data_IF_384867217507
#
_entry.id   IF_384867217507
#
_cell.length_a   1.000
_cell.length_b   1.000
_cell.length_c   1.000
_cell.angle_alpha   90.00
_cell.angle_beta   90.00
_cell.angle_gamma   90.00
#
_symmetry.space_group_name_H-M   'P 1'
#
loop_
_entity.id
_entity.type
_entity.pdbx_description
1 polymer ?
#
# COMPACT_ATOMS: atom_id res chain seq x y z
N UNK A 1 -0.77 -7.30 -37.28
CA UNK A 1 -1.59 -7.77 -36.00
C UNK A 1 -0.83 -7.32 -34.63
N UNK A 2 -0.86 -6.66 -33.94
CA UNK A 2 0.17 -6.60 -32.45
C UNK A 2 -0.34 -7.26 -31.95
N UNK A 3 0.46 -8.70 -30.98
CA UNK A 3 0.84 -8.93 -30.36
C UNK A 3 0.70 -8.80 -29.22
N UNK A 4 -0.61 -8.53 -28.33
CA UNK A 4 -0.31 -7.88 -26.82
C UNK A 4 -0.13 -8.94 -26.00
N UNK A 5 1.18 -8.99 -25.78
CA UNK A 5 2.11 -9.58 -24.87
C UNK A 5 1.14 -9.79 -23.97
N UNK A 6 0.49 -10.67 -23.48
CA UNK A 6 0.16 -11.12 -22.18
C UNK A 6 1.15 -10.67 -21.23
N UNK A 7 0.47 -9.51 -20.39
CA UNK A 7 1.19 -9.05 -19.42
C UNK A 7 1.00 -9.49 -18.10
N UNK A 8 1.47 -10.78 -17.77
CA UNK A 8 1.24 -11.99 -16.66
C UNK A 8 1.69 -11.06 -15.25
N UNK A 9 0.30 -10.37 -14.91
CA UNK A 9 0.59 -9.88 -13.43
C UNK A 9 0.86 -10.70 -12.44
N UNK A 10 1.19 -10.75 -11.18
CA UNK A 10 0.84 -11.12 -9.73
C UNK A 10 -0.33 -10.41 -9.22
N UNK A 11 -1.12 -11.81 -8.54
CA UNK A 11 -1.66 -11.46 -8.05
C UNK A 11 -2.35 -10.64 -6.95
N UNK A 12 -1.36 -10.38 -6.21
CA UNK A 12 -1.45 -9.21 -5.84
C UNK A 12 -1.56 -8.14 -6.72
N UNK A 13 -0.35 -7.22 -7.64
CA UNK A 13 -0.65 -6.41 -8.40
C UNK A 13 -2.01 -6.39 -8.96
N UNK A 14 -2.66 -7.74 -9.18
CA UNK A 14 -3.96 -7.58 -10.03
C UNK A 14 -5.25 -7.09 -9.28
N UNK A 15 -5.09 -7.07 -7.57
CA UNK A 15 -5.77 -6.81 -6.37
C UNK A 15 -5.59 -5.70 -5.99
N UNK A 16 -4.39 -4.80 -6.18
CA UNK A 16 -4.48 -3.52 -6.08
C UNK A 16 -5.16 -2.55 -6.99
N UNK A 17 -5.28 -3.29 -8.08
CA UNK A 17 -5.27 -2.33 -9.64
C UNK A 17 -7.41 -2.32 -9.20
N UNK A 18 -7.55 -4.09 -8.91
CA UNK A 18 -9.18 -3.77 -8.85
C UNK A 18 -9.26 -3.26 -7.53
N UNK A 19 -9.17 -3.31 -7.10
CA UNK A 19 -9.49 -2.30 -5.31
C UNK A 19 -9.17 -0.74 -5.62
N UNK A 20 -8.45 -0.30 -6.66
CA UNK A 20 -8.38 1.34 -6.71
C UNK A 20 -9.46 1.56 -7.55
N UNK A 21 -9.74 0.57 -8.82
CA UNK A 21 -10.79 0.95 -9.85
C UNK A 21 -12.31 0.76 -8.88
N UNK A 22 -12.32 0.20 -7.88
CA UNK A 22 -13.32 -0.30 -7.34
C UNK A 22 -14.14 0.77 -5.94
N UNK A 23 -12.53 1.42 -5.82
CA UNK A 23 -13.09 2.33 -4.97
C UNK A 23 -12.72 3.96 -5.54
N UNK A 24 -12.66 4.40 -6.54
CA UNK A 24 -12.80 5.42 -6.89
C UNK A 24 -11.70 6.26 -6.02
N UNK A 25 -11.12 5.99 -5.42
CA UNK A 25 -10.25 7.14 -4.94
C UNK A 25 -8.84 6.77 -3.98
N UNK A 26 -7.93 7.53 -3.99
CA UNK A 26 -6.29 7.26 -3.78
C UNK A 26 -6.35 6.81 -2.19
N UNK A 27 -5.87 5.57 -2.36
CA UNK A 27 -5.56 5.09 -1.22
C UNK A 27 -3.96 4.33 -0.87
N UNK A 28 -3.58 4.50 0.21
CA UNK A 28 -2.10 4.34 0.98
C UNK A 28 -1.57 2.97 0.68
N UNK A 29 -0.37 2.51 0.57
CA UNK A 29 -0.08 0.98 0.49
C UNK A 29 -0.96 0.36 1.71
N UNK A 30 -1.07 0.91 2.71
CA UNK A 30 -1.58 0.29 4.44
C UNK A 30 -3.21 0.28 3.89
N UNK A 31 -3.88 0.91 3.72
CA UNK A 31 -4.90 0.73 3.10
C UNK A 31 -5.34 -0.01 2.25
N UNK A 32 -4.62 -0.47 1.07
CA UNK A 32 -4.76 -1.62 0.20
C UNK A 32 -4.45 -3.15 0.64
N UNK A 33 -3.35 -3.00 1.35
CA UNK A 33 -3.63 -4.55 1.92
C UNK A 33 -4.28 -4.28 2.97
N UNK A 34 -5.05 -3.57 3.43
CA UNK A 34 -6.34 -4.04 4.16
C UNK A 34 -7.21 -3.92 3.65
N UNK A 35 -7.64 -3.50 2.63
CA UNK A 35 -8.85 -3.34 1.31
C UNK A 35 -8.61 -4.94 0.88
N UNK A 36 -7.57 -5.27 0.72
CA UNK A 36 -7.75 -6.75 -0.47
C UNK A 36 -6.76 -7.75 0.57
N UNK A 37 -7.07 -8.16 1.60
CA UNK A 37 -6.36 -8.89 3.01
C UNK A 37 -5.11 -9.67 2.47
N UNK A 38 -4.27 -8.67 2.24
CA UNK A 38 -2.90 -9.59 1.36
C UNK A 38 -2.09 -8.18 1.95
N UNK A 39 -0.79 -8.90 2.34
CA UNK A 39 0.20 -8.52 2.81
C UNK A 39 1.71 -7.73 1.34
N UNK A 40 0.96 -6.32 0.99
CA UNK A 40 1.31 -6.06 -0.14
C UNK A 40 2.73 -5.22 0.03
N UNK A 41 3.33 -5.36 -1.04
CA UNK A 41 4.99 -4.74 -0.59
C UNK A 41 4.66 -3.51 -2.20
N UNK A 42 6.15 -2.93 -1.76
CA UNK A 42 6.17 -1.34 -2.51
C UNK A 42 6.19 -2.19 -3.59
N UNK A 43 7.39 -3.20 -4.10
CA UNK A 43 7.64 -3.91 -5.27
C UNK A 43 6.18 -4.41 -5.89
N UNK A 44 5.24 -4.94 -5.54
CA UNK A 44 3.69 -5.16 -6.17
C UNK A 44 2.93 -3.65 -6.75
N UNK A 45 3.68 -2.36 -5.90
CA UNK A 45 3.08 -1.31 -6.96
C UNK A 45 3.87 -1.12 -8.40
N UNK A 46 5.24 -1.44 -7.99
CA UNK A 46 6.26 -1.11 -9.28
C UNK A 46 5.55 -1.36 -10.62
N UNK A 47 4.95 -2.84 -10.58
CA UNK A 47 4.73 -3.17 -11.81
C UNK A 47 3.95 -2.73 -12.54
N UNK A 48 2.30 -2.23 -11.46
CA UNK A 48 1.23 -1.53 -11.96
C UNK A 48 1.95 -0.47 -12.39
N UNK A 49 2.67 0.45 -12.11
CA UNK A 49 3.24 2.30 -12.12
C UNK A 49 3.88 1.90 -13.66
N UNK A 50 4.33 0.75 -13.68
CA UNK A 50 5.54 0.90 -15.07
C UNK A 50 4.47 0.40 -15.96
N UNK A 51 3.58 -0.16 -16.13
CA UNK A 51 2.48 -0.72 -16.59
C UNK A 51 1.24 0.66 -17.04
N UNK A 52 1.46 1.91 -16.81
CA UNK A 52 0.67 2.74 -16.65
C UNK A 52 -0.85 2.72 -15.55
N UNK A 53 -0.99 1.96 -14.99
CA UNK A 53 -2.26 1.38 -14.58
C UNK A 53 -2.55 2.28 -13.22
N UNK A 54 -1.40 2.77 -12.93
CA UNK A 54 -1.53 3.50 -11.22
C UNK A 54 -0.97 4.51 -11.07
N UNK A 55 -1.01 5.35 -10.81
CA UNK A 55 0.01 6.98 -10.27
C UNK A 55 -0.19 6.94 -9.10
N UNK A 56 1.62 7.94 -8.69
CA UNK A 56 1.11 8.68 -7.86
C UNK A 56 0.16 10.14 -7.40
N UNK A 57 -0.56 9.69 -6.18
CA UNK A 57 -1.65 10.98 -6.56
C UNK A 57 -1.15 11.67 -4.88
N UNK A 58 -0.04 12.55 -4.98
CA UNK A 58 -0.15 13.20 -3.91
C UNK A 58 0.47 12.27 -2.59
N UNK A 59 0.24 12.75 -1.45
CA UNK A 59 0.70 12.25 -0.23
C UNK A 59 -0.52 12.75 0.55
N UNK A 60 -0.79 12.01 1.49
CA UNK A 60 -1.81 11.81 2.68
C UNK A 60 -1.03 11.71 4.16
N UNK A 61 -1.34 12.39 4.88
CA UNK A 61 -1.07 12.27 6.39
C UNK A 61 -1.64 11.47 7.38
N UNK A 62 -1.80 10.03 7.61
CA UNK A 62 -1.66 9.30 8.31
C UNK A 62 -1.53 9.32 10.05
N UNK A 63 -2.73 8.97 10.80
CA UNK A 63 -1.74 8.73 12.04
C UNK A 63 -1.86 7.51 12.34
N UNK A 64 -0.50 6.73 12.63
CA UNK A 64 -0.14 5.08 12.67
C UNK A 64 -0.08 5.02 14.58
N UNK A 65 -0.48 4.08 14.38
CA UNK A 65 -0.19 3.15 15.75
C UNK A 65 1.52 2.29 15.88
N UNK A 66 2.72 3.25 16.69
CA UNK A 66 3.57 2.48 16.76
C UNK A 66 3.89 2.13 18.50
N UNK A 67 4.79 0.71 18.39
CA UNK A 67 5.03 0.03 19.20
C UNK A 67 6.53 0.45 19.71
N UNK A 68 6.27 1.33 20.88
CA UNK A 68 7.86 2.04 21.34
C UNK A 68 8.02 1.52 23.05
N UNK A 69 9.57 1.37 22.66
CA UNK A 69 9.67 0.61 24.03
C UNK A 69 10.29 2.26 24.85
N UNK A 70 9.72 2.87 26.25
CA UNK A 70 9.74 4.12 26.80
C UNK A 70 10.15 3.59 28.56
N UNK A 71 11.31 4.93 28.86
CA UNK A 71 11.74 4.65 30.11
C UNK A 71 10.70 4.74 31.01
N UNK A 72 10.36 4.47 31.90
CA UNK A 72 9.53 4.74 33.15
C UNK A 72 10.45 5.34 34.18
N UNK A 73 9.90 6.42 35.03
CA UNK A 73 10.68 6.77 36.24
C UNK A 73 9.77 6.53 37.47
N UNK A 74 10.37 6.68 38.33
CA UNK A 74 9.92 6.41 39.38
C UNK A 74 10.07 7.68 40.32
N UNK A 75 9.14 8.19 41.45
CA UNK A 75 9.55 9.32 42.79
C UNK A 75 10.48 8.56 43.36
N UNK A 76 11.60 9.10 43.41
CA UNK A 76 12.75 8.46 45.01
C UNK A 76 12.55 8.87 46.34
N UNK A 77 11.91 10.04 46.85
CA UNK A 77 11.89 10.99 47.87
C UNK A 77 12.68 12.02 47.70
N UNK A 78 12.75 12.53 48.88
CA UNK A 78 13.80 13.90 48.87
C UNK A 78 14.23 14.11 50.42
#
# INVERSE_FOLDING_TARGET
MSTKKEVVRSVEAQAIINTLKESGESMTLAELSAATGLDLKTGNLSSGRAAGLIASDGEKEVEVLVRKSVKTYRYIGQ
#
